data_IF_301109729296
#
_entry.id   IF_301109729296
#
_cell.length_a   1.000
_cell.length_b   1.000
_cell.length_c   1.000
_cell.angle_alpha   90.00
_cell.angle_beta   90.00
_cell.angle_gamma   90.00
#
_symmetry.space_group_name_H-M   'P 1'
#
loop_
_entity.id
_entity.type
_entity.pdbx_description
1 polymer ?
#
# COMPACT_ATOMS: atom_id res chain seq x y z
N UNK A 1 4.45 -6.46 -14.60
CA UNK A 1 3.45 -6.85 -13.40
C UNK A 1 3.35 -8.22 -12.67
N UNK A 2 3.13 -9.42 -13.55
CA UNK A 2 3.27 -11.03 -12.98
C UNK A 2 4.31 -11.21 -11.46
N UNK A 3 5.83 -10.60 -12.92
CA UNK A 3 6.51 -10.98 -11.60
C UNK A 3 7.13 -10.31 -10.47
N UNK A 4 6.56 -8.69 -10.80
CA UNK A 4 7.03 -8.11 -9.69
C UNK A 4 6.12 -7.94 -8.42
N UNK A 5 4.72 -8.59 -8.68
CA UNK A 5 4.09 -8.60 -7.14
C UNK A 5 4.30 -9.33 -6.25
N UNK A 6 5.48 -10.46 -6.27
CA UNK A 6 5.34 -11.28 -5.25
C UNK A 6 6.87 -10.85 -5.26
N UNK A 7 7.89 -9.84 -5.37
CA UNK A 7 9.15 -9.24 -4.75
C UNK A 7 8.87 -8.72 -3.51
N UNK A 8 8.02 -8.20 -2.94
CA UNK A 8 7.82 -7.65 -1.80
C UNK A 8 7.07 -8.33 -0.62
N UNK A 9 6.11 -9.21 -0.89
CA UNK A 9 5.63 -10.12 -0.02
C UNK A 9 6.93 -11.25 0.59
N UNK A 10 7.65 -11.62 -0.88
CA UNK A 10 8.61 -12.61 -0.44
C UNK A 10 9.77 -11.44 0.36
N UNK A 11 10.10 -10.77 -0.06
CA UNK A 11 11.30 -10.41 0.44
C UNK A 11 10.91 -10.11 2.16
N UNK A 12 9.94 -9.52 2.54
CA UNK A 12 9.53 -9.39 3.61
C UNK A 12 8.99 -10.73 4.28
N UNK A 13 8.94 -11.93 3.77
CA UNK A 13 8.60 -12.71 5.07
C UNK A 13 10.26 -13.40 5.17
N UNK A 14 10.96 -13.47 4.32
CA UNK A 14 12.77 -13.71 4.12
C UNK A 14 12.99 -12.79 5.28
N UNK A 15 12.41 -11.82 5.82
CA UNK A 15 13.00 -11.17 7.03
C UNK A 15 12.48 -11.80 7.94
N UNK A 16 11.84 -12.42 8.24
CA UNK A 16 11.38 -13.18 9.21
C UNK A 16 12.06 -14.41 9.07
N UNK A 17 12.52 -15.40 8.53
CA UNK A 17 13.27 -16.08 8.50
C UNK A 17 14.70 -15.96 8.92
N UNK A 18 15.25 -14.58 8.08
CA UNK A 18 16.60 -14.97 8.38
C UNK A 18 16.90 -13.86 9.77
N UNK A 19 16.25 -13.20 10.25
CA UNK A 19 16.66 -12.14 10.98
C UNK A 19 15.48 -12.27 11.96
N UNK A 20 16.48 -11.83 13.51
CA UNK A 20 15.72 -12.09 14.76
C UNK A 20 14.39 -11.57 15.04
N UNK A 21 13.70 -11.35 16.18
CA UNK A 21 12.74 -10.32 15.82
C UNK A 21 12.92 -8.85 16.54
N UNK A 22 14.23 -8.61 17.08
CA UNK A 22 14.68 -7.37 17.32
C UNK A 22 15.20 -6.65 16.67
N UNK A 23 15.77 -7.17 15.16
CA UNK A 23 16.29 -6.43 14.13
C UNK A 23 15.16 -6.34 12.87
N UNK A 24 13.98 -7.51 13.09
CA UNK A 24 12.95 -6.90 12.08
C UNK A 24 12.35 -5.90 11.20
N UNK A 25 12.49 -4.79 12.85
CA UNK A 25 11.49 -3.48 12.46
C UNK A 25 12.76 -2.80 11.29
N UNK A 26 14.13 -3.02 11.87
CA UNK A 26 14.95 -1.86 11.24
C UNK A 26 15.34 -2.76 9.48
N UNK A 27 15.08 -3.75 9.32
CA UNK A 27 15.26 -4.53 7.92
C UNK A 27 14.01 -4.03 7.23
N UNK A 28 12.77 -4.00 7.90
CA UNK A 28 11.31 -4.01 7.22
C UNK A 28 11.55 -2.36 6.71
N UNK A 29 12.06 -1.51 7.57
CA UNK A 29 11.87 -0.05 7.59
C UNK A 29 13.01 0.15 6.44
N UNK A 30 14.30 -0.52 6.35
CA UNK A 30 15.38 -0.67 4.93
C UNK A 30 14.52 -0.27 3.51
N UNK A 31 13.88 -1.77 3.77
CA UNK A 31 12.89 -1.95 2.43
C UNK A 31 12.13 -1.00 2.17
N UNK A 32 11.26 -0.56 3.25
CA UNK A 32 10.61 0.67 2.72
C UNK A 32 11.49 1.49 2.04
N UNK A 33 12.47 1.42 2.59
CA UNK A 33 12.70 2.99 2.25
C UNK A 33 13.64 2.98 0.78
N UNK A 34 13.65 1.81 0.11
CA UNK A 34 13.72 1.72 -1.08
C UNK A 34 13.04 1.65 -1.88
N UNK A 35 11.31 1.27 -1.44
CA UNK A 35 10.15 1.91 -1.72
C UNK A 35 9.81 3.29 -1.95
N UNK A 36 10.47 4.15 -0.92
CA UNK A 36 10.40 5.55 -1.18
C UNK A 36 11.39 5.87 -2.02
N UNK A 37 12.09 5.70 -2.32
CA UNK A 37 13.51 5.83 -3.01
C UNK A 37 13.36 5.95 -4.78
N UNK A 38 12.47 4.27 -4.84
CA UNK A 38 11.83 4.26 -6.23
C UNK A 38 10.73 4.98 -6.63
N UNK A 39 9.88 5.31 -5.82
CA UNK A 39 8.89 6.82 -6.64
C UNK A 39 9.62 8.03 -6.50
N UNK A 40 10.65 8.14 -6.18
CA UNK A 40 11.44 9.44 -5.96
C UNK A 40 11.86 9.15 -7.77
N UNK A 41 12.53 8.32 -8.02
CA UNK A 41 13.73 8.05 -8.93
C UNK A 41 12.70 7.64 -10.25
N UNK A 42 11.48 6.89 -10.03
CA UNK A 42 10.56 6.80 -11.46
C UNK A 42 10.36 8.03 -12.10
N UNK A 43 9.95 8.85 -11.90
CA UNK A 43 9.69 10.20 -12.59
C UNK A 43 10.58 10.74 -12.96
N UNK A 44 12.18 10.92 -12.42
CA UNK A 44 13.33 11.04 -12.94
C UNK A 44 13.99 10.42 -13.97
N UNK A 45 13.69 9.15 -13.85
CA UNK A 45 14.24 8.20 -14.61
C UNK A 45 13.02 8.22 -16.05
N UNK A 46 12.15 8.20 -15.62
CA UNK A 46 11.04 8.86 -17.07
C UNK A 46 11.17 9.79 -17.98
N UNK A 47 11.82 11.08 -17.15
CA UNK A 47 12.09 12.46 -17.52
C UNK A 47 13.19 11.97 -18.67
N UNK A 48 14.47 11.38 -17.92
CA UNK A 48 15.55 11.20 -18.96
C UNK A 48 15.31 10.35 -19.96
N UNK A 49 14.83 8.99 -20.06
CA UNK A 49 14.71 8.19 -20.91
C UNK A 49 13.57 8.96 -21.92
N UNK A 50 12.29 9.44 -21.70
CA UNK A 50 11.76 10.28 -22.68
C UNK A 50 12.33 11.31 -23.69
N UNK A 51 13.25 12.02 -22.59
CA UNK A 51 13.80 12.93 -23.62
C UNK A 51 14.50 12.75 -25.08
N UNK A 52 15.11 11.26 -24.81
CA UNK A 52 15.71 10.67 -25.80
C UNK A 52 15.44 9.60 -26.57
N UNK A 53 14.56 8.98 -26.02
CA UNK A 53 13.69 7.51 -26.49
C UNK A 53 12.43 7.59 -26.29
N UNK A 54 11.88 6.67 -27.32
CA UNK A 54 10.31 6.55 -27.12
C UNK A 54 10.01 5.80 -25.75
N UNK A 55 8.64 6.26 -25.51
CA UNK A 55 8.21 5.65 -23.77
C UNK A 55 8.70 3.74 -23.92
N UNK A 56 8.33 3.08 -25.05
CA UNK A 56 8.97 1.25 -24.52
C UNK A 56 9.97 1.10 -24.24
N UNK A 57 11.19 1.88 -24.14
CA UNK A 57 12.46 1.60 -23.77
C UNK A 57 12.11 2.25 -22.20
N UNK A 58 11.40 3.05 -21.64
CA UNK A 58 11.07 2.75 -19.75
C UNK A 58 11.20 0.80 -19.72
N UNK A 59 10.44 0.40 -20.74
CA UNK A 59 10.11 -1.27 -19.97
C UNK A 59 11.90 -1.87 -20.10
N UNK A 60 12.47 -1.53 -21.31
CA UNK A 60 13.90 -2.14 -21.23
C UNK A 60 14.58 -1.75 -20.68
N UNK A 61 14.57 -1.01 -19.72
CA UNK A 61 15.42 -0.94 -18.23
C UNK A 61 15.51 -1.24 -17.22
N UNK A 62 13.70 -1.76 -17.44
CA UNK A 62 14.12 -2.94 -16.21
C UNK A 62 14.82 -4.30 -16.74
N UNK A 63 15.26 -4.74 -17.74
CA UNK A 63 15.74 -6.11 -18.17
C UNK A 63 17.46 -6.66 -17.64
N UNK A 64 18.11 -5.22 -18.00
CA UNK A 64 19.60 -5.30 -17.15
C UNK A 64 19.20 -5.14 -15.32
N UNK A 65 18.20 -4.64 -14.85
CA UNK A 65 17.85 -4.77 -13.22
C UNK A 65 17.39 -5.91 -13.11
N UNK A 66 16.56 -6.42 -13.86
CA UNK A 66 15.82 -7.86 -13.66
C UNK A 66 17.27 -8.97 -13.97
N UNK A 67 18.31 -8.83 -14.75
CA UNK A 67 18.93 -10.07 -14.29
C UNK A 67 20.55 -9.70 -13.68
N UNK A 68 19.94 -8.16 -13.42
CA UNK A 68 21.21 -8.76 -11.97
C UNK A 68 20.78 -9.07 -10.67
N UNK A 69 19.19 -8.81 -10.81
CA UNK A 69 18.79 -9.11 -9.23
C UNK A 69 18.53 -10.57 -9.38
N UNK A 70 18.21 -11.98 -10.91
CA UNK A 70 18.49 -12.57 -10.86
C UNK A 70 19.65 -13.18 -10.10
N UNK A 71 20.84 -12.89 -10.96
CA UNK A 71 22.20 -13.34 -11.07
C UNK A 71 22.54 -13.08 -9.02
N UNK A 72 22.42 -11.94 -8.57
CA UNK A 72 22.48 -11.78 -7.03
C UNK A 72 21.59 -12.58 -6.16
N UNK A 73 20.37 -13.16 -6.62
CA UNK A 73 19.50 -14.07 -5.92
C UNK A 73 20.08 -15.14 -5.80
N UNK A 74 20.13 -16.02 -6.85
CA UNK A 74 20.59 -17.53 -7.00
C UNK A 74 22.10 -17.71 -6.53
N UNK A 75 23.16 -16.55 -6.09
CA UNK A 75 24.05 -16.76 -5.61
C UNK A 75 23.55 -16.41 -3.96
N UNK A 76 23.59 -15.91 -3.68
CA UNK A 76 23.33 -15.11 -2.21
C UNK A 76 22.19 -15.38 -1.28
N UNK A 77 20.76 -16.01 -1.87
CA UNK A 77 19.58 -16.49 -1.57
C UNK A 77 19.95 -17.53 -1.22
N UNK A 78 19.76 -18.67 0.46
CA UNK A 78 19.82 -19.91 1.19
C UNK A 78 18.96 -20.60 -0.09
N UNK A 79 19.42 -21.69 -0.90
CA UNK A 79 18.40 -22.83 -1.11
C UNK A 79 17.62 -23.38 0.17
N UNK A 80 16.65 -23.08 0.63
CA UNK A 80 16.02 -23.84 1.63
C UNK A 80 15.40 -25.24 0.78
N UNK A 81 15.74 -26.20 1.20
CA UNK A 81 15.13 -27.43 0.46
C UNK A 81 13.41 -27.70 1.00
N UNK A 82 12.26 -27.52 -0.01
CA UNK A 82 11.12 -27.40 0.30
C UNK A 82 10.76 -28.84 0.67
N UNK A 83 11.06 -29.61 1.76
CA UNK A 83 10.47 -31.32 1.38
C UNK A 83 8.70 -31.07 1.53
N UNK A 84 8.14 -30.14 1.39
CA UNK A 84 7.07 -30.10 0.96
C UNK A 84 6.37 -29.17 -0.06
N UNK A 85 6.53 -29.87 -1.58
CA UNK A 85 5.68 -29.37 -2.40
C UNK A 85 4.41 -28.88 -2.34
N UNK A 86 4.44 -27.73 -2.20
CA UNK A 86 3.10 -26.80 -1.89
C UNK A 86 2.38 -27.26 -2.91
N UNK A 87 1.01 -26.96 -3.21
CA UNK A 87 0.76 -27.64 -4.14
C UNK A 87 -0.48 -26.37 -4.55
N UNK A 88 -0.17 -25.58 -5.88
CA UNK A 88 -0.86 -24.33 -6.31
C UNK A 88 -2.26 -24.42 -6.69
N UNK A 89 -2.64 -23.22 -5.72
CA UNK A 89 -4.10 -23.06 -5.47
C UNK A 89 -4.73 -22.00 -6.90
N UNK A 90 -5.07 -23.18 -7.92
CA UNK A 90 -5.52 -22.48 -8.95
C UNK A 90 -6.86 -21.96 -9.07
N UNK A 91 -7.37 -22.98 -8.11
CA UNK A 91 -9.21 -21.92 -8.17
C UNK A 91 -8.83 -20.60 -6.94
N UNK A 92 -8.07 -20.50 -6.02
CA UNK A 92 -8.36 -19.29 -5.18
C UNK A 92 -7.30 -18.15 -5.82
N UNK A 93 -6.38 -18.76 -7.29
CA UNK A 93 -5.85 -17.84 -8.01
C UNK A 93 -6.81 -17.13 -8.92
N UNK A 94 -7.54 -17.76 -9.65
CA UNK A 94 -8.53 -17.54 -10.54
C UNK A 94 -10.10 -16.61 -9.95
N UNK A 95 -10.22 -17.24 -9.17
CA UNK A 95 -11.15 -16.30 -8.34
C UNK A 95 -11.04 -15.38 -7.52
N UNK A 96 -9.90 -15.01 -7.49
CA UNK A 96 -9.41 -13.69 -6.60
C UNK A 96 -9.33 -13.02 -7.57
N UNK A 97 -8.53 -13.50 -8.79
CA UNK A 97 -8.12 -12.69 -10.31
C UNK A 97 -9.62 -12.17 -10.80
N UNK A 98 -10.30 -13.27 -10.82
CA UNK A 98 -11.69 -12.30 -11.59
C UNK A 98 -12.38 -11.49 -10.18
N UNK A 99 -12.38 -11.94 -9.11
CA UNK A 99 -13.26 -11.18 -7.91
C UNK A 99 -12.29 -9.44 -8.42
N UNK A 100 -10.96 -9.04 -8.18
CA UNK A 100 -10.31 -8.32 -8.21
C UNK A 100 -10.63 -7.53 -9.64
N UNK A 101 -10.56 -8.21 -10.49
CA UNK A 101 -10.90 -7.62 -11.98
C UNK A 101 -12.40 -7.29 -12.11
N UNK A 102 -12.96 -7.57 -11.82
CA UNK A 102 -14.60 -7.27 -11.92
C UNK A 102 -15.44 -6.06 -11.35
N UNK A 103 -14.21 -6.26 -10.04
CA UNK A 103 -14.62 -5.55 -8.46
C UNK A 103 -13.93 -3.57 -9.32
N UNK A 104 -12.72 -3.95 -9.89
CA UNK A 104 -12.13 -2.50 -10.88
C UNK A 104 -12.93 -2.41 -11.90
N UNK A 105 -13.13 -3.06 -12.61
CA UNK A 105 -13.60 -2.93 -13.60
C UNK A 105 -14.88 -2.48 -13.54
N UNK A 106 -16.29 -2.47 -12.44
CA UNK A 106 -17.28 -2.69 -11.93
C UNK A 106 -17.13 -0.27 -11.40
N UNK A 107 -16.29 -0.48 -10.54
CA UNK A 107 -15.83 0.79 -10.04
C UNK A 107 -15.57 2.02 -10.82
N UNK A 108 -14.33 1.58 -12.03
CA UNK A 108 -14.33 2.44 -12.71
C UNK A 108 -15.11 3.06 -14.55
N UNK A 109 -16.35 2.28 -14.08
CA UNK A 109 -17.59 1.96 -15.08
C UNK A 109 -18.30 2.98 -14.39
N UNK A 110 -18.49 3.90 -13.36
CA UNK A 110 -19.35 4.02 -12.79
C UNK A 110 -19.83 5.62 -13.29
N UNK A 111 -20.55 6.27 -13.89
CA UNK A 111 -20.76 7.50 -14.63
C UNK A 111 -21.26 8.54 -13.87
N UNK A 112 -21.18 8.90 -12.96
CA UNK A 112 -21.26 10.08 -11.73
C UNK A 112 -22.11 11.57 -12.82
N UNK A 113 -21.83 11.51 -14.03
CA UNK A 113 -22.81 12.56 -14.65
C UNK A 113 -24.33 12.28 -14.54
N UNK A 114 -24.48 10.83 -14.83
CA UNK A 114 -25.77 10.10 -14.38
C UNK A 114 -26.66 10.13 -13.36
N UNK A 115 -25.76 10.89 -12.41
CA UNK A 115 -26.27 10.46 -11.30
C UNK A 115 -26.48 9.22 -10.72
N UNK A 116 -27.78 9.05 -9.86
CA UNK A 116 -28.14 7.22 -9.23
C UNK A 116 -28.13 6.56 -10.38
N UNK A 117 -28.37 7.01 -11.50
CA UNK A 117 -28.90 6.10 -12.59
C UNK A 117 -27.63 5.45 -13.05
N UNK A 118 -26.16 6.11 -12.86
CA UNK A 118 -24.68 5.63 -13.24
C UNK A 118 -24.44 4.57 -12.77
N UNK A 119 -24.83 4.45 -11.13
CA UNK A 119 -24.54 2.85 -10.78
C UNK A 119 -25.53 1.80 -10.94
N UNK A 120 -27.08 1.90 -11.51
CA UNK A 120 -27.64 0.83 -12.31
C UNK A 120 -27.64 0.74 -13.59
N UNK A 121 -26.29 1.12 -14.55
CA UNK A 121 -25.67 0.95 -15.95
C UNK A 121 -25.48 -0.43 -15.83
N UNK A 122 -25.71 -1.18 -16.89
CA UNK A 122 -25.62 -2.90 -16.82
C UNK A 122 -23.76 -2.82 -16.69
N UNK A 123 -22.87 -1.76 -17.43
CA UNK A 123 -21.49 -1.39 -17.05
C UNK A 123 -20.97 -1.81 -15.65
N UNK A 124 -21.94 -1.58 -14.90
CA UNK A 124 -21.58 -1.51 -13.81
C UNK A 124 -21.60 -2.57 -12.75
N UNK A 125 -23.26 -3.31 -13.14
CA UNK A 125 -23.90 -4.09 -12.39
C UNK A 125 -23.27 -5.34 -13.03
N UNK A 126 -22.99 -5.86 -14.19
CA UNK A 126 -22.20 -7.04 -14.08
C UNK A 126 -21.13 -6.82 -14.05
N UNK A 127 -19.94 -6.15 -14.19
CA UNK A 127 -18.73 -6.74 -13.50
C UNK A 127 -18.83 -6.52 -11.73
N UNK A 128 -19.41 -6.02 -11.27
CA UNK A 128 -19.72 -6.04 -9.81
C UNK A 128 -20.02 -7.58 -9.42
N UNK A 129 -21.41 -7.76 -10.58
CA UNK A 129 -21.92 -9.42 -9.97
C UNK A 129 -21.41 -10.37 -9.69
N UNK A 130 -20.14 -10.03 -11.05
CA UNK A 130 -19.27 -11.30 -11.43
C UNK A 130 -18.43 -11.37 -10.61
N UNK A 131 -17.77 -9.95 -9.80
CA UNK A 131 -16.70 -9.59 -8.16
C UNK A 131 -17.41 -10.50 -7.36
N UNK A 132 -18.67 -10.16 -7.10
CA UNK A 132 -19.43 -10.61 -6.09
C UNK A 132 -19.33 -12.67 -6.08
N UNK A 133 -20.01 -12.75 -7.06
CA UNK A 133 -20.19 -14.53 -7.01
C UNK A 133 -18.69 -15.07 -7.42
N UNK A 134 -17.54 -14.42 -8.16
CA UNK A 134 -16.06 -14.81 -7.88
C UNK A 134 -15.79 -14.65 -6.45
N UNK A 135 -16.31 -13.78 -5.42
CA UNK A 135 -15.70 -13.03 -3.89
C UNK A 135 -16.26 -14.70 -3.43
N UNK A 136 -17.75 -15.06 -3.21
CA UNK A 136 -18.36 -16.34 -2.75
C UNK A 136 -18.07 -17.45 -3.44
N UNK A 137 -17.52 -18.06 -4.34
CA UNK A 137 -17.10 -18.90 -4.44
C UNK A 137 -15.53 -19.05 -4.66
N UNK A 138 -14.57 -18.19 -4.00
CA UNK A 138 -13.23 -17.85 -3.45
C UNK A 138 -13.15 -18.18 -1.77
N UNK A 139 -14.31 -17.88 -1.28
CA UNK A 139 -14.45 -18.42 0.28
C UNK A 139 -14.93 -19.72 0.13
N UNK A 140 -15.33 -20.42 -0.41
CA UNK A 140 -15.74 -21.47 -1.12
C UNK A 140 -14.62 -22.53 -1.23
N UNK A 141 -13.66 -22.09 -2.33
CA UNK A 141 -12.65 -22.53 -2.52
C UNK A 141 -11.44 -22.91 -1.65
N UNK A 142 -11.14 -21.52 -1.07
CA UNK A 142 -10.30 -21.41 0.29
C UNK A 142 -10.27 -22.32 1.43
N UNK A 143 -11.55 -22.58 1.99
CA UNK A 143 -11.89 -23.30 2.94
C UNK A 143 -11.65 -24.79 2.44
N UNK A 144 -11.55 -25.67 0.92
CA UNK A 144 -11.86 -26.31 0.75
C UNK A 144 -9.88 -26.43 0.14
N UNK A 145 -8.88 -25.78 0.00
CA UNK A 145 -7.92 -25.99 -0.73
C UNK A 145 -6.83 -25.93 0.29
N UNK A 146 -5.93 -27.14 -0.03
CA UNK A 146 -4.66 -27.62 0.89
C UNK A 146 -3.70 -26.66 1.13
N UNK A 147 -3.44 -25.60 -0.10
CA UNK A 147 -2.44 -24.56 0.39
C UNK A 147 -3.15 -23.22 -0.01
N UNK A 148 -4.45 -22.30 0.41
CA UNK A 148 -5.04 -21.67 0.19
C UNK A 148 -4.21 -20.22 0.11
N UNK A 149 -4.86 -19.15 -0.94
CA UNK A 149 -4.14 -18.66 -1.20
C UNK A 149 -4.68 -16.88 0.01
N UNK A 150 -6.02 -17.48 0.79
CA UNK A 150 -6.31 -16.45 1.37
C UNK A 150 -6.37 -17.67 2.35
N UNK A 151 -5.41 -17.71 3.51
CA UNK A 151 -6.22 -18.63 4.65
C UNK A 151 -6.89 -17.59 5.93
N UNK A 152 -8.07 -17.98 5.89
CA UNK A 152 -9.03 -17.45 6.53
C UNK A 152 -8.86 -17.67 7.88
N UNK A 153 -8.13 -18.54 8.23
CA UNK A 153 -7.78 -18.80 9.99
C UNK A 153 -7.32 -17.11 10.49
N UNK A 154 -6.41 -16.36 9.33
CA UNK A 154 -5.95 -15.67 10.13
C UNK A 154 -6.82 -14.38 10.28
N UNK A 155 -8.14 -14.38 9.77
CA UNK A 155 -8.95 -13.60 10.28
C UNK A 155 -9.45 -13.76 11.78
N UNK A 156 -9.02 -14.76 12.19
CA UNK A 156 -9.30 -15.26 13.62
C UNK A 156 -8.41 -14.65 14.47
N UNK A 157 -7.31 -13.93 14.20
CA UNK A 157 -6.18 -13.48 14.67
C UNK A 157 -6.74 -11.91 14.70
N UNK A 158 -6.88 -11.59 15.97
CA UNK A 158 -7.40 -9.97 15.66
C UNK A 158 -6.00 -9.23 15.37
N UNK A 159 -5.08 -8.99 15.98
CA UNK A 159 -3.94 -8.24 15.40
C UNK A 159 -3.71 -8.12 13.88
N UNK A 160 -3.91 -9.42 13.15
CA UNK A 160 -3.54 -9.87 11.44
C UNK A 160 -5.02 -8.86 11.18
N UNK A 161 -6.36 -8.81 11.51
CA UNK A 161 -7.10 -8.48 11.50
C UNK A 161 -7.13 -7.17 11.74
N UNK A 162 -6.75 -6.48 12.92
CA UNK A 162 -6.78 -4.77 12.69
C UNK A 162 -5.28 -4.49 12.07
N UNK A 163 -4.01 -5.03 11.48
CA UNK A 163 -3.69 -4.44 10.72
C UNK A 163 -3.94 -4.78 9.15
N UNK A 164 -4.83 -5.87 8.25
CA UNK A 164 -5.53 -5.81 7.24
C UNK A 164 -6.60 -4.49 7.12
N UNK A 165 -6.94 -4.28 8.27
CA UNK A 165 -8.45 -2.69 8.10
C UNK A 165 -7.48 -2.01 7.67
N UNK A 166 -6.42 -1.18 8.65
CA UNK A 166 -5.04 -0.38 8.81
C UNK A 166 -4.49 -0.26 7.14
N UNK A 167 -4.22 -1.26 6.52
CA UNK A 167 -3.55 -1.76 5.46
C UNK A 167 -4.74 -1.37 4.31
N UNK A 168 -5.70 -1.03 4.10
CA UNK A 168 -7.13 -1.11 3.76
C UNK A 168 -7.00 0.77 3.40
N UNK A 169 -6.86 1.17 4.47
CA UNK A 169 -6.83 2.86 4.73
C UNK A 169 -5.56 3.34 3.93
N UNK A 170 -4.46 2.61 4.39
CA UNK A 170 -3.06 3.13 3.66
C UNK A 170 -3.69 2.64 2.04
N UNK A 171 -4.05 1.55 1.48
CA UNK A 171 -4.55 2.05 0.35
C UNK A 171 -5.22 3.19 -0.07
N UNK A 172 -5.81 3.46 0.29
CA UNK A 172 -6.73 4.64 0.19
C UNK A 172 -5.61 5.67 0.24
N UNK A 173 -4.90 6.07 1.32
CA UNK A 173 -3.91 7.37 1.35
C UNK A 173 -3.48 6.96 0.15
N UNK A 174 -2.56 5.71 -0.55
CA UNK A 174 -1.67 5.53 -1.54
C UNK A 174 -2.60 6.02 -2.34
N UNK A 175 -3.61 5.73 -2.78
CA UNK A 175 -4.68 6.22 -3.86
C UNK A 175 -3.90 7.39 -3.88
N UNK A 176 -4.84 8.22 -3.00
CA UNK A 176 -4.58 10.13 -2.90
C UNK A 176 -3.94 10.34 -3.74
N UNK A 177 -2.64 10.17 -3.29
CA UNK A 177 -1.13 10.48 -3.55
C UNK A 177 -1.23 10.66 -5.07
N UNK A 178 -1.32 10.04 -5.50
CA UNK A 178 -1.85 9.51 -7.07
C UNK A 178 -2.70 11.28 -7.84
N UNK A 179 -3.29 11.77 -7.06
CA UNK A 179 -4.21 12.78 -7.49
C UNK A 179 -3.57 14.22 -6.74
N UNK A 180 -2.07 14.16 -5.81
CA UNK A 180 -1.91 15.74 -5.19
C UNK A 180 -1.33 16.26 -6.40
N UNK A 181 -0.45 15.61 -7.54
CA UNK A 181 -0.18 16.94 -8.63
C UNK A 181 -1.03 17.47 -9.65
N UNK A 182 -2.52 17.00 -9.44
CA UNK A 182 -3.66 17.38 -10.25
C UNK A 182 -4.06 18.75 -9.12
N UNK A 183 -3.97 18.49 -7.70
CA UNK A 183 -4.18 19.18 -7.01
C UNK A 183 -3.57 20.36 -6.97
N UNK A 184 -2.25 20.29 -6.70
CA UNK A 184 -1.04 21.42 -7.09
C UNK A 184 -0.99 22.26 -8.18
N UNK A 185 -1.28 21.55 -9.45
CA UNK A 185 -1.42 22.57 -10.46
C UNK A 185 -3.01 23.50 -10.60
N UNK A 186 -3.81 22.76 -10.14
CA UNK A 186 -4.68 23.46 -10.00
C UNK A 186 -5.28 24.82 -8.93
N UNK A 187 -4.43 24.19 -7.81
CA UNK A 187 -4.57 25.07 -6.60
C UNK A 187 -3.37 26.04 -6.59
N UNK A 188 -2.22 26.09 -7.36
CA UNK A 188 -1.48 26.81 -6.86
C UNK A 188 -1.15 27.58 -8.59
N UNK A 189 -1.57 27.04 -9.40
CA UNK A 189 -1.57 28.00 -10.76
C UNK A 189 0.15 27.24 -11.36
N UNK A 190 0.17 26.26 -10.96
CA UNK A 190 1.97 25.49 -11.60
C UNK A 190 1.98 24.72 -12.86
N UNK A 191 2.65 24.68 -13.25
CA UNK A 191 3.25 23.46 -14.66
C UNK A 191 3.03 22.17 -14.06
N UNK A 192 2.66 20.89 -14.63
CA UNK A 192 2.71 19.58 -14.21
C UNK A 192 4.34 19.72 -14.12
N UNK A 193 5.27 19.94 -14.59
CA UNK A 193 6.45 19.69 -14.63
C UNK A 193 6.57 20.12 -12.81
N UNK A 194 6.61 21.54 -12.87
CA UNK A 194 6.51 21.83 -11.00
C UNK A 194 5.91 21.62 -9.92
N UNK A 195 4.82 21.09 -10.55
CA UNK A 195 3.96 20.27 -9.25
C UNK A 195 4.49 18.87 -9.07
N UNK A 196 5.16 18.30 -9.87
CA UNK A 196 6.05 17.20 -9.32
C UNK A 196 7.18 17.29 -9.02
N UNK A 197 7.71 18.54 -9.09
CA UNK A 197 8.88 18.48 -8.11
C UNK A 197 8.17 19.09 -6.44
N UNK A 198 7.34 19.76 -6.71
CA UNK A 198 6.65 20.02 -5.25
C UNK A 198 6.21 18.94 -4.58
N UNK A 199 6.05 17.22 -4.90
CA UNK A 199 5.94 16.23 -4.12
C UNK A 199 7.54 15.73 -3.52
N UNK A 200 8.31 16.60 -3.79
CA UNK A 200 9.58 15.93 -3.14
C UNK A 200 9.90 16.06 -1.84
N UNK A 201 9.18 17.02 -1.10
CA UNK A 201 9.09 16.96 0.59
C UNK A 201 8.27 15.49 1.22
N UNK A 202 7.35 15.08 0.55
CA UNK A 202 6.51 13.62 0.62
C UNK A 202 7.27 12.55 0.45
N UNK A 203 8.18 12.68 -0.48
CA UNK A 203 8.90 11.16 -0.90
C UNK A 203 9.85 11.40 -0.16
N UNK A 204 10.79 12.45 0.34
CA UNK A 204 12.21 12.57 1.10
C UNK A 204 11.98 11.79 2.39
N UNK A 205 10.47 12.62 3.10
CA UNK A 205 10.32 12.02 3.95
C UNK A 205 9.45 10.72 4.35
N UNK A 206 9.29 10.13 3.38
CA UNK A 206 8.76 8.43 3.22
C UNK A 206 9.99 7.78 3.12
N UNK A 207 11.34 8.54 2.55
CA UNK A 207 12.77 7.61 2.57
C UNK A 207 12.86 7.65 3.68
N UNK A 208 13.10 8.74 4.07
CA UNK A 208 14.08 8.65 5.76
C UNK A 208 13.51 8.45 6.62
N UNK A 209 12.00 8.58 6.63
CA UNK A 209 11.23 7.96 7.85
C UNK A 209 11.34 6.44 8.11
N UNK A 210 11.05 5.97 6.87
CA UNK A 210 11.21 4.38 6.82
C UNK A 210 12.04 3.45 7.64
N UNK A 211 13.38 4.00 7.33
CA UNK A 211 14.41 3.66 8.36
C UNK A 211 14.46 3.93 9.99
N UNK A 212 13.73 5.20 9.95
CA UNK A 212 14.20 5.62 11.10
C UNK A 212 13.12 4.93 11.98
N UNK A 213 11.69 5.12 11.54
CA UNK A 213 9.92 4.20 12.32
C UNK A 213 10.64 2.66 12.27
N UNK A 214 11.48 2.00 11.34
CA UNK A 214 12.13 0.85 11.54
C UNK A 214 12.58 0.61 12.30
N UNK A 215 13.68 1.40 12.99
CA UNK A 215 14.62 0.77 14.28
C UNK A 215 13.62 1.61 15.59
N UNK A 216 12.69 2.44 15.19
CA UNK A 216 11.95 3.00 16.27
C UNK A 216 10.73 1.48 17.24
N UNK A 217 10.42 0.86 15.91
CA UNK A 217 9.70 0.29 16.06
C UNK A 217 10.15 -1.27 16.84
N UNK A 218 11.86 -1.56 17.03
CA UNK A 218 12.28 -2.19 17.98
C UNK A 218 12.54 -1.81 19.05
N UNK A 219 12.61 -0.78 19.23
CA UNK A 219 12.94 -0.33 20.39
C UNK A 219 11.56 -0.04 21.23
N UNK A 220 10.66 1.20 20.65
CA UNK A 220 9.53 1.56 21.16
C UNK A 220 8.33 0.50 21.60
N UNK A 221 8.43 -0.74 20.03
CA UNK A 221 7.06 -1.28 20.06
C UNK A 221 6.32 -0.62 19.06
N UNK A 222 5.66 -1.76 18.28
CA UNK A 222 4.98 -1.32 16.81
C UNK A 222 3.62 -0.43 17.17
N UNK A 223 2.81 -0.67 18.08
CA UNK A 223 1.82 0.03 18.49
C UNK A 223 2.06 1.25 18.35
N UNK A 224 2.89 1.36 19.24
CA UNK A 224 3.37 3.63 19.94
C UNK A 224 3.81 3.89 18.31
N UNK A 225 4.06 3.36 17.77
CA UNK A 225 4.74 3.91 15.89
C UNK A 225 3.62 3.97 14.73
N UNK A 226 2.82 2.99 15.11
CA UNK A 226 1.37 2.70 14.49
C UNK A 226 0.75 4.31 14.67
N UNK A 227 0.36 4.55 16.09
CA UNK A 227 -0.50 5.51 16.76
C UNK A 227 0.33 6.39 15.86
N UNK A 228 1.70 6.75 16.36
CA UNK A 228 2.40 7.80 15.41
C UNK A 228 2.02 8.50 14.15
N UNK A 229 2.43 7.30 13.28
CA UNK A 229 2.25 7.35 12.09
C UNK A 229 0.79 8.05 11.37
N UNK A 230 -0.38 7.51 12.18
CA UNK A 230 -1.80 7.54 12.06
C UNK A 230 -1.91 9.33 12.75
N UNK A 231 -1.25 9.85 13.55
CA UNK A 231 -1.81 11.18 13.70
C UNK A 231 -0.78 11.87 12.57
N UNK A 232 0.21 11.20 12.67
CA UNK A 232 0.93 12.35 11.55
C UNK A 232 0.31 12.54 10.14
N UNK A 233 -0.39 11.09 9.35
CA UNK A 233 -1.29 10.80 8.29
C UNK A 233 -2.42 11.73 8.50
N UNK A 234 -2.97 11.63 9.56
CA UNK A 234 -4.40 12.56 10.12
C UNK A 234 -4.04 14.21 9.78
N UNK A 235 -3.03 14.62 10.81
CA UNK A 235 -2.76 15.53 10.34
C UNK A 235 -2.19 16.44 9.87
N UNK A 236 -1.48 15.39 8.87
CA UNK A 236 -0.71 16.13 7.18
C UNK A 236 -1.85 16.13 6.15
N UNK A 237 -3.05 15.42 6.31
CA UNK A 237 -4.31 15.42 5.27
C UNK A 237 -5.02 16.60 5.63
N UNK A 238 -5.25 16.36 6.90
CA UNK A 238 -6.04 17.86 7.74
C UNK A 238 -5.41 19.34 7.12
N UNK A 239 -4.03 19.00 7.21
CA UNK A 239 -3.88 20.41 6.70
C UNK A 239 -3.43 20.91 4.99
N UNK A 240 -3.95 19.37 4.47
CA UNK A 240 -4.13 19.44 2.59
C UNK A 240 -5.11 20.22 2.89
N UNK A 241 -5.85 19.82 3.10
CA UNK A 241 -7.57 20.11 2.77
C UNK A 241 -7.50 21.67 3.86
N UNK A 242 -6.84 21.90 4.41
CA UNK A 242 -7.34 23.73 4.62
C UNK A 242 -5.62 24.55 3.95
N UNK A 243 -4.92 23.76 2.96
CA UNK A 243 -3.92 24.74 2.61
C UNK A 243 -4.32 25.96 2.04
N UNK A 244 -5.35 26.02 1.25
CA UNK A 244 -5.68 27.39 0.37
C UNK A 244 -4.55 27.47 -0.49
N UNK A 245 -3.82 29.07 -0.57
CA UNK A 245 -2.68 29.65 -1.33
C UNK A 245 -1.42 29.31 -0.63
N UNK A 246 -1.39 28.65 0.58
CA UNK A 246 -0.11 28.82 1.32
C UNK A 246 0.75 27.60 0.98
N UNK A 247 1.94 27.75 0.28
CA UNK A 247 2.86 26.61 -0.11
C UNK A 247 3.78 26.39 1.55
N UNK A 248 4.15 27.01 2.38
CA UNK A 248 4.34 26.91 3.42
C UNK A 248 3.63 25.76 4.09
N UNK A 249 2.32 25.91 4.41
CA UNK A 249 1.19 24.75 4.35
C UNK A 249 1.47 23.60 3.90
N UNK A 250 1.55 23.40 2.43
CA UNK A 250 1.71 22.53 2.00
C UNK A 250 2.75 21.54 2.09
N UNK A 251 4.25 22.48 2.03
CA UNK A 251 5.12 21.55 2.12
C UNK A 251 5.41 20.90 3.48
N UNK A 252 4.69 21.71 4.65
CA UNK A 252 4.50 20.46 5.86
C UNK A 252 3.53 19.62 5.65
N UNK A 253 2.38 19.92 5.31
CA UNK A 253 1.51 18.28 4.94
C UNK A 253 2.08 17.58 4.30
N UNK A 254 3.12 18.05 3.77
CA UNK A 254 4.07 17.45 2.48
C UNK A 254 4.51 16.11 3.56
N UNK A 255 5.58 16.70 4.41
CA UNK A 255 6.83 16.07 5.25
C UNK A 255 5.28 15.34 6.38
N UNK A 256 4.96 15.58 6.72
CA UNK A 256 4.12 14.62 7.66
C UNK A 256 3.30 13.68 6.98
N UNK A 257 2.76 14.12 6.04
CA UNK A 257 1.83 12.62 5.22
C UNK A 257 3.23 11.72 5.12
N UNK A 258 4.17 12.16 4.55
CA UNK A 258 5.28 11.59 3.81
C UNK A 258 6.26 10.30 4.77
N UNK A 259 5.89 11.37 6.60
CA UNK A 259 6.54 10.45 7.80
C UNK A 259 5.62 9.49 7.70
N UNK A 260 3.75 10.22 8.28
CA UNK A 260 3.20 8.90 8.42
C UNK A 260 2.87 7.48 7.42
N UNK A 261 3.06 8.03 6.20
CA UNK A 261 2.71 7.02 5.15
C UNK A 261 4.53 5.72 5.25
N UNK A 262 5.33 6.40 5.32
CA UNK A 262 6.79 5.21 6.03
C UNK A 262 6.30 4.45 7.41
N UNK A 263 5.27 5.33 8.19
CA UNK A 263 5.31 3.93 9.31
C UNK A 263 4.16 3.08 8.64
N UNK A 264 2.75 3.27 7.74
CA UNK A 264 2.02 2.21 7.85
C UNK A 264 2.59 1.15 6.20
N UNK A 265 2.57 1.96 5.34
CA UNK A 265 3.28 1.53 3.91
C UNK A 265 4.28 0.73 4.30
N UNK A 266 5.56 1.23 5.09
CA UNK A 266 7.16 0.58 4.83
C UNK A 266 7.00 -0.61 5.94
N UNK A 267 7.10 -0.59 7.32
CA UNK A 267 7.33 -1.58 7.97
C UNK A 267 6.44 -2.13 9.12
N UNK A 268 5.58 -1.22 9.63
CA UNK A 268 4.73 -1.78 10.82
C UNK A 268 3.68 -2.50 10.60
N UNK A 269 2.96 -2.31 9.58
CA UNK A 269 1.85 -3.52 9.34
C UNK A 269 2.61 -4.92 9.28
N UNK A 270 3.80 -5.07 8.25
CA UNK A 270 4.29 -5.91 7.92
C UNK A 270 4.86 -6.90 9.28
N UNK A 271 5.84 -6.02 9.74
CA UNK A 271 5.84 -6.29 11.41
C UNK A 271 4.48 -7.28 11.97
N UNK A 272 3.80 -6.55 12.16
CA UNK A 272 2.73 -6.82 13.32
C UNK A 272 2.11 -8.32 12.35
N UNK A 273 1.85 -8.30 11.46
CA UNK A 273 1.79 -9.87 10.67
C UNK A 273 2.74 -10.88 10.29
N UNK A 274 3.96 -10.45 10.02
CA UNK A 274 5.24 -11.55 10.21
C UNK A 274 5.35 -11.72 11.45
N UNK A 275 4.86 -11.08 12.83
CA UNK A 275 5.67 -11.83 14.22
C UNK A 275 4.36 -12.76 14.52
N UNK A 276 3.06 -12.60 14.25
CA UNK A 276 1.78 -13.36 14.57
C UNK A 276 1.46 -14.68 13.28
N UNK A 277 2.16 -14.56 12.72
CA UNK A 277 1.91 -15.36 10.92
C UNK A 277 3.38 -16.43 11.68
N UNK A 278 2.98 -18.21 11.65
CA UNK A 278 3.43 -19.05 11.80
C UNK A 278 4.63 -19.09 10.45
N UNK A 279 6.31 -19.64 10.24
CA UNK A 279 7.26 -19.25 9.50
C UNK A 279 6.92 -20.05 8.11
N UNK A 280 5.68 -21.01 8.09
CA UNK A 280 5.39 -21.58 6.58
C UNK A 280 4.73 -21.07 5.88
N UNK A 281 3.75 -19.81 6.85
CA UNK A 281 2.54 -18.77 6.47
C UNK A 281 2.98 -17.35 5.69
N UNK A 282 4.19 -17.05 6.11
CA UNK A 282 4.98 -16.08 5.98
C UNK A 282 4.65 -14.77 4.82
N UNK A 283 4.89 -15.90 3.93
CA UNK A 283 4.37 -15.36 2.49
C UNK A 283 3.27 -15.17 2.33
N UNK A 284 2.17 -16.20 2.34
CA UNK A 284 0.55 -15.82 2.37
C UNK A 284 0.25 -14.57 2.95
N UNK A 285 1.14 -14.51 4.16
CA UNK A 285 0.14 -13.60 4.63
C UNK A 285 0.69 -12.05 4.36
N UNK A 286 1.86 -11.79 4.32
CA UNK A 286 2.50 -10.60 3.79
C UNK A 286 1.61 -10.45 2.17
N UNK A 287 1.57 -11.25 1.52
CA UNK A 287 0.92 -11.06 0.03
C UNK A 287 -0.45 -10.78 0.36
N UNK A 288 -0.80 -11.17 1.33
CA UNK A 288 -3.34 -10.95 1.99
C UNK A 288 -2.84 -9.34 2.48
N UNK A 289 -1.61 -8.70 3.07
CA UNK A 289 -1.43 -7.60 3.39
C UNK A 289 -1.34 -6.43 2.11
N UNK A 290 -1.28 -6.94 1.03
CA UNK A 290 -0.63 -6.34 -0.23
C UNK A 290 -2.20 -6.32 -0.91
N UNK A 291 -2.91 -7.14 -0.95
CA UNK A 291 -4.24 -7.30 -1.48
C UNK A 291 -5.38 -6.10 -0.86
N UNK A 292 -4.89 -6.26 1.02
CA UNK A 292 -6.05 -5.57 1.02
C UNK A 292 -5.28 -3.75 0.38
N UNK A 293 -4.49 -3.69 0.76
CA UNK A 293 -3.48 -2.34 0.51
C UNK A 293 -4.16 -2.42 -0.92
N UNK A 294 -4.66 -2.88 -1.92
CA UNK A 294 -4.51 -2.78 -3.64
C UNK A 294 -6.24 -2.54 -3.71
N UNK A 295 -7.02 -3.57 -2.56
CA UNK A 295 -8.55 -2.69 -2.43
C UNK A 295 -8.72 -1.94 -2.00
N UNK A 296 -8.30 -1.18 -0.74
CA UNK A 296 -8.38 -0.40 -0.35
C UNK A 296 -8.20 0.83 -1.62
N UNK A 297 -6.47 1.04 -2.30
CA UNK A 297 -6.86 1.79 -3.42
C UNK A 297 -7.00 1.61 -4.42
N UNK A 298 -7.90 0.62 -5.38
CA UNK A 298 -8.72 0.81 -6.29
C UNK A 298 -10.13 1.39 -5.48
N UNK A 299 -10.79 1.21 -4.67
CA UNK A 299 -11.54 1.97 -3.95
C UNK A 299 -11.64 3.20 -4.28
N UNK A 300 -10.65 3.58 -3.36
CA UNK A 300 -10.29 5.35 -3.42
C UNK A 300 -10.16 5.74 -4.23
N UNK A 301 -9.36 5.40 -5.48
CA UNK A 301 -9.35 5.66 -6.84
C UNK A 301 -10.83 5.92 -7.63
N UNK A 302 -11.25 4.91 -7.43
CA UNK A 302 -12.76 5.63 -8.00
C UNK A 302 -13.69 6.07 -7.17
N UNK A 303 -14.07 5.92 -5.81
CA UNK A 303 -14.34 7.53 -5.26
C UNK A 303 -13.61 8.58 -5.43
N UNK A 304 -12.75 8.62 -5.49
CA UNK A 304 -11.80 10.57 -5.73
C UNK A 304 -12.18 10.27 -7.10
N UNK A 305 -12.07 9.39 -8.21
CA UNK A 305 -12.79 10.01 -9.60
C UNK A 305 -14.17 10.28 -10.22
N UNK A 306 -14.88 9.22 -8.68
CA UNK A 306 -16.65 9.92 -8.89
C UNK A 306 -16.74 11.11 -8.29
N UNK A 307 -15.98 12.05 -6.94
CA UNK A 307 -15.87 13.13 -6.59
C UNK A 307 -15.32 14.32 -7.94
N UNK A 308 -14.15 14.00 -8.46
CA UNK A 308 -14.28 14.88 -9.37
C UNK A 308 -14.64 14.87 -10.71
N UNK A 309 -15.89 14.22 -10.82
CA UNK A 309 -16.59 14.24 -11.97
C UNK A 309 -18.07 15.16 -11.49
N UNK A 310 -18.48 14.65 -10.23
CA UNK A 310 -19.60 14.85 -9.72
C UNK A 310 -18.92 17.04 -8.94
N UNK A 311 -18.32 17.16 -8.63
CA UNK A 311 -17.87 18.25 -8.26
C UNK A 311 -17.56 19.40 -8.96
N UNK A 312 -17.64 20.72 -8.68
CA UNK A 312 -16.79 21.38 -9.58
C UNK A 312 -15.93 22.72 -8.67
N UNK A 313 -15.68 22.59 -7.33
CA UNK A 313 -15.30 23.21 -6.61
C UNK A 313 -14.86 22.42 -5.21
N UNK A 314 -13.90 23.10 -4.61
CA UNK A 314 -13.83 21.90 -3.19
C UNK A 314 -13.28 20.31 -2.91
N UNK A 315 -13.44 19.55 -4.07
CA UNK A 315 -13.06 18.26 -4.18
C UNK A 315 -12.07 17.84 -3.60
N UNK A 316 -11.04 18.47 -4.10
CA UNK A 316 -9.63 17.67 -3.31
C UNK A 316 -9.33 18.23 -1.95
N UNK A 317 -10.34 19.04 -1.12
CA UNK A 317 -10.49 19.52 0.18
C UNK A 317 -11.37 18.60 1.23
N UNK A 318 -12.53 17.63 0.32
CA UNK A 318 -13.69 16.95 0.62
C UNK A 318 -12.81 16.00 0.88
N UNK A 319 -11.92 15.36 -0.38
CA UNK A 319 -11.18 13.96 -0.37
C UNK A 319 -10.32 14.36 1.19
N UNK A 320 -9.36 15.24 1.15
CA UNK A 320 -8.42 14.91 2.04
C UNK A 320 -9.03 14.37 3.71
N UNK A 321 -10.17 15.40 3.70
CA UNK A 321 -10.82 15.73 5.29
C UNK A 321 -11.00 14.47 5.29
N UNK A 322 -12.04 13.81 4.16
CA UNK A 322 -12.47 12.19 4.22
C UNK A 322 -11.37 11.42 4.59
N UNK A 323 -9.58 11.31 4.10
CA UNK A 323 -9.04 10.65 4.29
C UNK A 323 -8.68 10.66 5.62
N UNK A 324 -8.31 12.25 6.25
CA UNK A 324 -8.05 12.70 7.16
C UNK A 324 -9.19 11.55 8.68
N UNK A 325 -10.35 11.78 8.45
CA UNK A 325 -11.52 11.22 9.13
C UNK A 325 -11.35 9.96 8.74
N UNK A 326 -11.00 9.18 8.03
CA UNK A 326 -10.69 7.62 7.98
C UNK A 326 -9.13 7.10 9.05
N UNK A 327 -8.40 8.00 9.03
CA UNK A 327 -7.49 7.73 9.87
C UNK A 327 -7.58 8.09 11.41
N UNK A 328 -8.63 8.92 11.34
CA UNK A 328 -8.60 9.13 12.97
C UNK A 328 -9.30 8.30 13.68
N UNK A 329 -10.48 7.09 12.64
CA UNK A 329 -10.86 6.06 12.98
C UNK A 329 -9.93 4.93 13.38
N UNK A 330 -9.05 4.86 12.42
CA UNK A 330 -7.88 3.68 12.14
C UNK A 330 -7.53 3.85 13.77
N UNK A 331 -6.94 5.16 13.70
CA UNK A 331 -6.47 5.64 15.09
C UNK A 331 -7.03 5.11 16.34
N UNK A 332 -8.46 5.22 16.90
CA UNK A 332 -9.22 4.34 17.68
C UNK A 332 -8.97 3.02 17.36
N UNK A 333 -8.88 2.14 16.02
CA UNK A 333 -9.17 1.10 15.88
C UNK A 333 -7.45 0.50 16.18
N UNK A 334 -5.97 1.17 15.99
CA UNK A 334 -4.93 1.29 16.77
C UNK A 334 -5.14 0.54 18.09
N UNK A 335 -5.64 1.47 18.77
CA UNK A 335 -5.69 1.32 20.55
C UNK A 335 -5.60 0.03 20.80
N UNK A 336 -6.58 -1.04 20.07
CA UNK A 336 -6.70 -1.80 20.47
C UNK A 336 -6.00 -3.25 19.98
N UNK A 337 -4.57 -2.74 19.35
CA UNK A 337 -3.84 -3.53 18.86
C UNK A 337 -2.62 -3.78 20.32
N UNK A 338 -2.00 -4.94 20.32
CA UNK A 338 -1.00 -5.55 21.57
C UNK A 338 0.14 -4.37 21.93
N UNK A 339 0.22 -4.36 23.18
CA UNK A 339 1.31 -3.78 23.62
C UNK A 339 2.59 -4.83 24.29
N UNK A 340 2.73 -5.21 23.32
CA UNK A 340 4.53 -6.04 23.27
C UNK A 340 5.59 -4.73 23.67
N UNK A 341 5.77 -4.80 24.58
CA UNK A 341 6.73 -4.29 25.47
C UNK A 341 8.00 -3.99 24.59
N UNK A 342 8.62 -3.46 24.92
CA UNK A 342 10.11 -3.39 23.66
C UNK A 342 10.88 -4.56 24.49
N UNK A 343 11.30 -5.59 22.99
CA UNK A 343 12.05 -6.48 23.21
C UNK A 343 12.78 -6.67 23.89
N UNK A 344 12.95 -6.96 25.12
CA UNK A 344 14.06 -6.42 26.39
C UNK A 344 16.12 -7.45 25.45
N UNK A 345 16.53 -6.42 25.09
CA UNK A 345 18.15 -6.84 24.97
C UNK A 345 18.30 -7.65 25.77
N UNK A 346 18.24 -8.91 25.61
CA UNK A 346 18.86 -10.09 26.99
C UNK A 346 20.47 -9.92 26.54
N UNK A 347 20.74 -9.49 27.48
CA UNK A 347 22.31 -8.97 27.29
C UNK A 347 22.86 -10.12 28.10
#
# INVERSE_FOLDING_TARGET
GFGASGIFPVASALVGDLFPREQRGRILGMIGAVFGLAFLMGPFIAGVVLRYFEWHMLFLVNIPVSLVLIYFSMKILPSVPNDKVSAIDWGGIITLGIALSGFTIGLNSIDTSKGVSGFTDLKVILPLSVALVAFLLLLTVERRAKDPVIRLTFFSNRQITIAGTIAVVTGAVQASFVFIPTFVVQNFAVTPSTASFMLTPFVLATAVGSPVFGRMIDRYGVRRIIIAGLILLAAGFYLLSVTGTARSIYYLSGVLVGLGLSVLAGSSLRYIVLNNTPAEDRATSQGMLTIFSSIGQITATAVIGMLMASMTTGVFETVFQGVAVLLVCMLVLSLWLERKGPVAAAL
#
